data_IF_508607254753
#
_entry.id   IF_508607254753
#
_cell.length_a   1.000
_cell.length_b   1.000
_cell.length_c   1.000
_cell.angle_alpha   90.00
_cell.angle_beta   90.00
_cell.angle_gamma   90.00
#
_symmetry.space_group_name_H-M   'P 1'
#
loop_
_entity.id
_entity.type
_entity.pdbx_description
1 polymer ?
#
# COMPACT_ATOMS: atom_id res chain seq x y z
N UNK A 1 19.56 0.23 -20.02
CA UNK A 1 20.49 -0.06 -18.70
C UNK A 1 19.61 -0.63 -17.55
N UNK A 2 20.33 -2.00 -17.39
CA UNK A 2 20.12 -3.53 -17.12
C UNK A 2 19.90 -2.79 -15.16
N UNK A 3 18.92 -3.42 -14.65
CA UNK A 3 19.25 -3.14 -13.15
C UNK A 3 20.32 -3.48 -12.30
N UNK A 4 20.97 -4.78 -12.82
CA UNK A 4 21.53 -5.07 -12.03
C UNK A 4 23.07 -4.10 -11.94
N UNK A 5 23.48 -3.71 -13.61
CA UNK A 5 24.11 -2.61 -13.50
C UNK A 5 23.96 -1.34 -12.86
N UNK A 6 22.78 -0.99 -12.78
CA UNK A 6 22.30 -0.06 -11.80
C UNK A 6 22.79 -0.16 -10.05
N UNK A 7 22.26 -1.31 -9.35
CA UNK A 7 22.95 -1.91 -8.59
C UNK A 7 24.54 -1.68 -8.19
N UNK A 8 25.07 -2.01 -9.39
CA UNK A 8 26.69 -2.09 -9.01
C UNK A 8 26.88 -0.67 -9.58
N UNK A 9 26.36 0.06 -9.96
CA UNK A 9 27.11 1.89 -10.55
C UNK A 9 26.45 2.10 -8.63
N UNK A 10 25.85 2.36 -8.15
CA UNK A 10 24.89 3.04 -7.19
C UNK A 10 24.76 2.72 -5.88
N UNK A 11 24.85 1.44 -5.71
CA UNK A 11 24.34 0.36 -4.97
C UNK A 11 22.70 0.49 -4.21
N UNK A 12 22.30 -0.70 -4.05
CA UNK A 12 21.05 -0.81 -4.07
C UNK A 12 20.12 -0.70 -3.08
N UNK A 13 20.27 0.17 -2.11
CA UNK A 13 19.67 1.03 -1.03
C UNK A 13 19.01 2.39 -2.00
N UNK A 14 20.02 2.73 -2.80
CA UNK A 14 20.07 4.03 -3.57
C UNK A 14 19.05 4.01 -4.81
N UNK A 15 19.00 2.62 -5.40
CA UNK A 15 18.05 2.39 -6.75
C UNK A 15 16.87 2.32 -5.81
N UNK A 16 16.36 1.10 -4.80
CA UNK A 16 15.39 1.04 -4.15
C UNK A 16 14.65 2.13 -3.60
N UNK A 17 15.22 3.11 -3.00
CA UNK A 17 15.23 4.48 -2.66
C UNK A 17 14.16 5.36 -3.86
N UNK A 18 15.30 5.33 -5.05
CA UNK A 18 14.79 6.24 -6.26
C UNK A 18 13.53 5.54 -6.97
N UNK A 19 13.71 4.04 -6.92
CA UNK A 19 11.88 3.81 -7.19
C UNK A 19 10.94 3.50 -6.25
N UNK A 20 11.30 3.65 -5.28
CA UNK A 20 10.15 4.10 -3.87
C UNK A 20 9.68 5.12 -4.14
N UNK A 21 10.38 6.57 -4.18
CA UNK A 21 10.46 8.07 -4.93
C UNK A 21 9.41 8.01 -6.37
N UNK A 22 9.64 7.56 -7.47
CA UNK A 22 9.05 7.94 -8.19
C UNK A 22 7.78 6.50 -8.35
N UNK A 23 7.26 5.34 -7.73
CA UNK A 23 6.32 4.81 -7.55
C UNK A 23 5.75 5.62 -6.42
N UNK A 24 5.83 6.27 -5.35
CA UNK A 24 5.19 7.22 -3.99
C UNK A 24 4.72 8.70 -5.43
N UNK A 25 5.76 9.23 -5.79
CA UNK A 25 4.63 10.10 -7.25
C UNK A 25 3.80 9.93 -8.07
N UNK A 26 3.67 8.60 -8.50
CA UNK A 26 2.91 8.21 -9.37
C UNK A 26 1.52 7.98 -8.49
N UNK A 27 1.77 7.18 -7.36
CA UNK A 27 0.65 7.07 -6.42
C UNK A 27 -0.09 8.39 -5.75
N UNK A 28 1.11 9.08 -5.48
CA UNK A 28 0.37 10.50 -4.32
C UNK A 28 -0.25 11.43 -5.98
N UNK A 29 0.17 11.45 -6.90
CA UNK A 29 -0.34 12.33 -8.27
C UNK A 29 -1.67 11.78 -8.23
N UNK A 30 -1.99 10.25 -8.79
CA UNK A 30 -3.13 9.82 -9.00
C UNK A 30 -4.05 9.88 -7.96
N UNK A 31 -3.67 9.34 -6.87
CA UNK A 31 -4.58 9.04 -5.71
C UNK A 31 -5.38 10.73 -5.18
N UNK A 32 -4.55 11.47 -5.76
CA UNK A 32 -4.74 13.15 -5.14
C UNK A 32 -5.77 13.63 -6.33
N UNK A 33 -5.66 12.88 -7.79
CA UNK A 33 -6.72 13.47 -8.61
C UNK A 33 -7.74 12.75 -8.90
N UNK A 34 -7.94 11.28 -8.54
CA UNK A 34 -8.79 10.58 -7.99
C UNK A 34 -9.88 11.02 -7.05
N UNK A 35 -9.27 12.00 -6.14
CA UNK A 35 -9.71 12.09 -4.77
C UNK A 35 -9.85 10.40 -4.20
N UNK A 36 -8.69 9.54 -3.78
CA UNK A 36 -9.17 8.35 -3.73
C UNK A 36 -8.90 8.47 -1.89
N UNK A 37 -10.14 7.65 -1.57
CA UNK A 37 -10.01 7.80 -0.21
C UNK A 37 -10.89 6.31 0.58
N UNK A 38 -10.00 5.55 1.09
CA UNK A 38 -11.02 4.59 1.38
C UNK A 38 -11.97 4.80 2.45
N UNK A 39 -11.40 5.32 3.42
CA UNK A 39 -12.78 6.03 4.55
C UNK A 39 -14.23 6.02 3.74
N UNK A 40 -13.91 7.32 2.98
CA UNK A 40 -15.30 8.11 2.23
C UNK A 40 -15.72 6.36 1.14
N UNK A 41 -15.19 5.74 0.83
CA UNK A 41 -15.78 4.62 -0.09
C UNK A 41 -16.52 3.93 1.01
N UNK A 42 -16.02 3.54 1.85
CA UNK A 42 -16.54 2.88 3.07
C UNK A 42 -17.85 3.54 3.73
N UNK A 43 -17.80 4.89 4.00
CA UNK A 43 -18.89 5.51 4.03
C UNK A 43 -20.09 5.04 3.19
N UNK A 44 -19.67 5.87 1.94
CA UNK A 44 -20.75 5.33 1.13
C UNK A 44 -21.34 4.46 0.88
N UNK A 45 -20.85 3.13 1.15
CA UNK A 45 -21.34 1.77 0.90
C UNK A 45 -22.24 1.75 2.20
N UNK A 46 -21.84 2.11 3.32
CA UNK A 46 -22.78 1.87 4.52
C UNK A 46 -23.98 2.34 4.13
N UNK A 47 -23.41 3.59 3.80
CA UNK A 47 -24.90 5.02 3.87
C UNK A 47 -25.62 4.04 2.54
N UNK A 48 -24.98 2.99 1.76
CA UNK A 48 -25.64 2.62 0.37
C UNK A 48 -26.04 3.50 -0.69
N UNK A 49 -25.46 4.76 -0.95
CA UNK A 49 -24.95 5.86 -1.45
C UNK A 49 -23.76 4.98 -2.15
N UNK A 50 -23.99 4.51 -3.55
CA UNK A 50 -23.33 3.88 -4.64
C UNK A 50 -22.66 5.22 -5.46
N UNK A 51 -21.90 5.80 -4.68
CA UNK A 51 -21.08 7.44 -5.44
C UNK A 51 -19.80 6.95 -6.39
N UNK A 52 -19.63 8.26 -6.20
CA UNK A 52 -18.31 8.45 -6.81
C UNK A 52 -16.80 7.90 -6.25
N UNK A 53 -16.67 7.65 -4.51
CA UNK A 53 -15.95 7.32 -4.02
C UNK A 53 -15.39 6.21 -3.65
N UNK A 54 -16.59 5.22 -4.17
CA UNK A 54 -16.85 3.97 -3.85
C UNK A 54 -16.63 3.31 -5.31
N UNK A 55 -17.01 3.85 -6.42
CA UNK A 55 -16.30 3.79 -7.67
C UNK A 55 -15.05 3.70 -7.90
N UNK A 56 -14.26 5.08 -7.31
CA UNK A 56 -12.97 5.20 -7.28
C UNK A 56 -12.24 4.55 -6.69
N UNK A 57 -12.99 4.08 -5.93
CA UNK A 57 -11.68 2.73 -4.93
C UNK A 57 -12.10 1.47 -5.64
N UNK A 58 -13.41 0.92 -6.10
CA UNK A 58 -13.15 -0.10 -7.14
C UNK A 58 -12.40 -0.30 -8.03
N UNK A 59 -12.49 0.88 -8.65
CA UNK A 59 -11.42 0.73 -9.80
C UNK A 59 -10.01 0.37 -9.35
N UNK A 60 -9.26 1.23 -8.38
CA UNK A 60 -8.63 1.45 -8.30
C UNK A 60 -7.60 -0.41 -7.66
N UNK A 61 -8.76 -0.85 -6.77
CA UNK A 61 -9.09 -2.11 -6.01
C UNK A 61 -8.61 -3.47 -7.19
N UNK A 62 -9.57 -3.34 -8.13
CA UNK A 62 -9.47 -4.25 -9.32
C UNK A 62 -8.46 -4.36 -10.24
N UNK A 63 -7.71 -2.88 -10.66
CA UNK A 63 -6.74 -2.16 -11.76
C UNK A 63 -5.49 -3.11 -10.95
N UNK A 64 -5.32 -2.74 -9.29
CA UNK A 64 -4.36 -3.42 -8.58
C UNK A 64 -4.27 -5.15 -8.80
N UNK A 65 -5.34 -5.84 -8.78
CA UNK A 65 -5.88 -6.90 -8.59
C UNK A 65 -5.40 -7.69 -9.87
N UNK A 66 -6.09 -7.51 -10.89
CA UNK A 66 -5.63 -7.75 -12.42
C UNK A 66 -4.25 -7.57 -12.91
N UNK A 67 -3.71 -6.58 -12.33
CA UNK A 67 -2.33 -5.90 -12.85
C UNK A 67 -1.43 -6.94 -11.74
N UNK A 68 -1.53 -7.59 -10.49
CA UNK A 68 -0.76 -8.47 -9.84
C UNK A 68 -1.10 -9.36 -10.21
N UNK A 69 -2.30 -10.64 -10.61
CA UNK A 69 -2.52 -11.35 -10.78
C UNK A 69 -2.27 -11.95 -12.28
N UNK A 70 -1.86 -10.49 -12.95
CA UNK A 70 -1.73 -10.62 -14.51
C UNK A 70 0.19 -11.06 -14.40
N UNK A 71 0.68 -10.25 -13.93
CA UNK A 71 1.92 -9.92 -13.39
C UNK A 71 2.61 -12.06 -12.86
N UNK A 72 2.06 -12.05 -12.50
CA UNK A 72 2.52 -13.46 -11.82
C UNK A 72 1.74 -14.83 -12.50
N UNK A 73 0.78 -14.19 -13.45
CA UNK A 73 0.73 -15.15 -14.61
C UNK A 73 1.57 -15.26 -16.08
N UNK A 74 2.28 -14.40 -15.79
CA UNK A 74 3.14 -14.20 -17.05
C UNK A 74 4.34 -14.59 -16.35
N UNK A 75 4.51 -14.96 -15.13
CA UNK A 75 5.84 -15.31 -14.60
C UNK A 75 7.12 -14.14 -14.31
N UNK A 76 6.18 -12.76 -14.62
CA UNK A 76 6.95 -11.50 -14.00
C UNK A 76 7.13 -11.25 -12.71
N UNK A 77 6.42 -11.96 -11.74
CA UNK A 77 6.24 -11.61 -10.21
C UNK A 77 5.94 -12.55 -9.32
N UNK A 78 6.79 -13.15 -8.52
CA UNK A 78 6.25 -14.21 -7.72
C UNK A 78 6.57 -13.94 -6.69
N UNK A 79 5.87 -13.72 -5.56
CA UNK A 79 4.83 -12.85 -4.25
C UNK A 79 5.29 -14.33 -2.90
N UNK A 80 5.97 -15.47 -3.41
CA UNK A 80 6.33 -16.41 -2.28
C UNK A 80 6.90 -15.98 -1.36
N UNK A 81 7.93 -15.20 -1.28
CA UNK A 81 8.88 -15.25 -0.52
C UNK A 81 8.37 -13.51 0.02
N UNK A 82 7.85 -13.15 -0.31
CA UNK A 82 7.43 -11.89 0.27
C UNK A 82 6.43 -11.67 1.70
N UNK A 83 7.48 -11.10 2.64
CA UNK A 83 7.11 -10.89 4.07
C UNK A 83 5.30 -11.67 4.25
N UNK A 84 4.49 -10.46 3.70
CA UNK A 84 3.28 -10.39 3.78
C UNK A 84 2.58 -12.33 3.58
N UNK A 85 3.60 -12.71 2.49
CA UNK A 85 3.26 -14.69 2.86
C UNK A 85 4.07 -15.44 3.26
N UNK A 86 5.38 -15.16 2.94
CA UNK A 86 6.24 -15.95 3.76
C UNK A 86 6.50 -15.78 5.47
N UNK A 87 6.11 -14.98 5.74
CA UNK A 87 5.97 -14.92 7.57
C UNK A 87 4.68 -15.11 8.47
N UNK A 88 5.37 -16.20 9.76
CA UNK A 88 3.85 -16.14 10.31
C UNK A 88 2.82 -15.15 10.55
N UNK A 89 1.39 -15.37 10.26
CA UNK A 89 0.42 -15.10 10.09
C UNK A 89 -0.66 -14.44 11.95
N UNK A 90 -1.08 -13.21 11.58
CA UNK A 90 -2.08 -12.94 13.13
C UNK A 90 -3.08 -12.69 12.80
N UNK A 91 -4.20 -13.75 12.75
CA UNK A 91 -5.46 -13.38 12.75
C UNK A 91 -6.57 -12.45 13.56
N UNK A 92 -5.68 -12.68 14.74
CA UNK A 92 -6.01 -11.55 16.55
C UNK A 92 -5.57 -10.45 15.98
N UNK A 93 -4.53 -9.93 15.56
CA UNK A 93 -3.69 -9.03 14.88
C UNK A 93 -4.43 -8.08 13.93
N UNK A 94 -5.31 -9.02 12.75
CA UNK A 94 -5.96 -9.02 11.32
C UNK A 94 -7.12 -8.09 12.11
N UNK A 95 -8.31 -9.08 13.02
CA UNK A 95 -9.36 -8.62 13.49
C UNK A 95 -9.47 -7.16 14.26
N UNK A 96 -8.23 -7.06 15.43
CA UNK A 96 -8.38 -6.44 15.97
C UNK A 96 -7.66 -4.84 15.67
N UNK A 97 -6.52 -5.00 14.92
CA UNK A 97 -5.69 -3.94 13.95
C UNK A 97 -6.86 -3.18 13.09
N UNK A 98 -7.66 -3.88 12.30
CA UNK A 98 -8.73 -3.55 11.55
C UNK A 98 -9.62 -3.13 11.88
N UNK A 99 -10.35 -3.50 13.25
CA UNK A 99 -10.80 -2.50 14.24
C UNK A 99 -10.76 -1.25 14.43
N UNK A 100 -9.42 -0.91 15.10
CA UNK A 100 -8.64 -0.01 15.68
C UNK A 100 -8.44 0.73 14.57
N UNK A 101 -7.89 0.21 13.56
CA UNK A 101 -7.44 1.22 12.22
C UNK A 101 -8.71 1.79 11.76
N UNK A 102 -10.29 0.89 11.82
CA UNK A 102 -11.41 1.72 11.59
C UNK A 102 -11.55 2.96 12.42
N UNK A 103 -12.41 2.35 13.61
CA UNK A 103 -12.17 3.73 14.06
C UNK A 103 -11.29 4.96 14.07
N UNK A 104 -9.89 4.71 14.20
CA UNK A 104 -9.22 5.80 13.79
C UNK A 104 -9.17 6.52 12.83
N UNK A 105 -9.38 5.20 11.64
CA UNK A 105 -10.41 6.79 9.49
C UNK A 105 -11.26 7.30 10.77
N UNK A 106 -12.47 7.01 11.13
CA UNK A 106 -13.33 8.18 10.81
C UNK A 106 -12.80 8.87 12.05
N UNK A 107 -12.11 8.71 13.13
CA UNK A 107 -11.94 10.01 13.91
C UNK A 107 -11.05 10.83 13.55
N UNK A 108 -9.85 10.84 12.45
CA UNK A 108 -8.96 11.13 11.80
C UNK A 108 -9.53 11.79 10.47
N UNK A 109 -10.56 11.54 9.93
CA UNK A 109 -10.98 12.01 8.51
C UNK A 109 -10.51 11.07 7.41
N UNK A 110 -9.76 10.25 7.52
CA UNK A 110 -8.88 9.66 6.66
C UNK A 110 -7.57 8.78 7.09
N UNK A 111 -7.31 7.46 6.08
CA UNK A 111 -6.59 6.76 6.40
C UNK A 111 -4.85 7.03 6.32
N UNK A 112 -3.90 6.37 6.50
CA UNK A 112 -2.38 7.11 6.54
C UNK A 112 -1.79 7.78 5.10
N UNK A 113 -2.46 6.74 4.04
CA UNK A 113 -1.86 7.62 2.83
C UNK A 113 -2.97 8.87 2.30
N UNK A 114 -4.31 9.07 3.21
CA UNK A 114 -4.85 10.43 2.83
C UNK A 114 -4.44 11.48 3.65
N UNK A 115 -3.84 11.43 5.00
CA UNK A 115 -3.19 12.10 5.95
C UNK A 115 -1.95 12.63 5.19
N UNK A 116 -1.45 12.01 4.69
CA UNK A 116 -0.20 12.14 4.11
C UNK A 116 -0.44 13.14 2.77
N UNK A 117 -1.08 13.04 1.57
CA UNK A 117 -1.66 13.82 0.68
C UNK A 117 -2.10 15.00 0.74
N UNK A 118 -3.34 14.78 1.73
CA UNK A 118 -3.50 16.22 2.59
C UNK A 118 -2.56 17.27 3.43
N UNK A 119 -1.92 16.58 3.82
CA UNK A 119 -0.73 17.39 4.01
C UNK A 119 0.11 18.00 3.14
N UNK A 120 0.29 17.24 2.29
CA UNK A 120 1.36 18.17 0.95
C UNK A 120 0.62 18.98 0.30
N UNK A 121 -0.89 18.99 0.50
CA UNK A 121 -1.62 20.55 -0.16
C UNK A 121 -2.19 21.29 0.68
N UNK A 122 -0.96 20.93 1.97
CA UNK A 122 -1.22 22.46 2.90
C UNK A 122 -2.16 21.92 4.29
N UNK A 123 -3.06 21.14 4.38
CA UNK A 123 -3.58 20.78 5.31
C UNK A 123 -2.78 20.45 6.75
N UNK A 124 -2.81 21.33 7.72
CA UNK A 124 -1.81 21.45 8.93
C UNK A 124 -2.79 20.47 9.89
N UNK A 125 -3.71 20.52 9.74
CA UNK A 125 -4.87 19.53 10.43
C UNK A 125 -4.45 17.86 10.04
N UNK A 126 -4.08 17.51 8.84
CA UNK A 126 -3.67 16.32 8.07
C UNK A 126 -2.48 15.91 9.06
N UNK A 127 -1.57 16.94 8.66
CA UNK A 127 -0.24 17.07 9.05
C UNK A 127 0.59 16.33 10.49
N UNK A 128 -0.40 17.22 11.32
CA UNK A 128 -0.33 16.85 13.20
C UNK A 128 -0.93 15.42 13.25
N UNK A 129 -2.34 15.10 12.40
CA UNK A 129 -2.39 13.66 12.67
C UNK A 129 -1.82 12.84 11.84
N UNK A 130 -1.37 12.67 10.88
CA UNK A 130 0.14 12.19 10.31
C UNK A 130 1.13 12.05 11.28
N UNK A 131 1.64 12.96 11.84
CA UNK A 131 2.85 13.15 12.85
C UNK A 131 2.63 12.50 14.04
N UNK A 132 1.43 12.35 14.63
CA UNK A 132 0.88 11.46 16.00
C UNK A 132 1.19 9.96 15.42
N UNK A 133 0.22 9.86 14.10
CA UNK A 133 0.36 8.01 13.47
C UNK A 133 1.54 7.76 13.56
N UNK A 134 2.58 8.28 13.28
CA UNK A 134 4.36 7.95 12.94
C UNK A 134 4.73 8.20 14.33
N UNK A 135 4.71 8.60 15.30
CA UNK A 135 4.80 8.14 16.68
C UNK A 135 4.34 6.81 17.33
N UNK A 136 2.66 7.25 17.10
CA UNK A 136 2.21 5.75 17.37
C UNK A 136 2.34 4.68 16.75
N UNK A 137 2.98 4.66 15.35
CA UNK A 137 3.39 3.78 14.57
C UNK A 137 4.70 3.10 15.26
N UNK A 138 5.43 4.14 15.53
CA UNK A 138 6.48 4.26 15.97
C UNK A 138 7.16 3.42 17.47
N UNK A 139 5.92 3.55 18.16
CA UNK A 139 5.58 2.90 19.30
C UNK A 139 5.38 1.44 19.32
N UNK A 140 4.52 1.24 18.78
CA UNK A 140 3.68 -0.13 18.57
C UNK A 140 4.91 -0.97 17.75
N UNK A 141 5.78 -0.56 16.62
CA UNK A 141 6.75 -1.37 15.94
C UNK A 141 7.73 -1.89 17.56
N UNK A 142 8.41 -0.87 17.63
CA UNK A 142 9.84 -0.98 18.38
C UNK A 142 9.63 -0.29 20.22
N UNK A 143 8.86 0.30 20.27
CA UNK A 143 8.86 1.14 21.41
C UNK A 143 7.43 0.54 22.63
N UNK A 144 7.37 1.84 23.40
CA UNK A 144 6.38 0.94 24.65
C UNK A 144 4.80 0.73 24.40
N UNK A 145 4.56 0.36 23.23
CA UNK A 145 3.06 -0.43 22.81
C UNK A 145 3.31 -1.44 21.99
N UNK A 146 4.76 -2.10 22.08
CA UNK A 146 4.79 -3.12 21.23
C UNK A 146 4.84 -4.14 22.03
N UNK A 147 5.04 -4.61 23.61
CA UNK A 147 4.43 -6.22 24.30
C UNK A 147 2.89 -6.00 23.56
N UNK A 148 2.10 -4.33 24.17
CA UNK A 148 0.13 -4.58 23.84
C UNK A 148 0.37 -5.32 22.32
N UNK A 149 1.09 -4.94 21.37
CA UNK A 149 0.95 -5.33 20.16
C UNK A 149 1.45 -6.74 19.63
N UNK A 150 2.20 -7.27 20.69
CA UNK A 150 2.51 -9.06 20.44
C UNK A 150 1.72 -9.53 21.16
N UNK A 151 1.47 -8.99 22.51
CA UNK A 151 0.10 -9.99 22.79
C UNK A 151 -1.06 -10.14 22.12
N UNK A 152 -1.68 -9.14 21.43
CA UNK A 152 -2.95 -9.40 21.19
C UNK A 152 -2.80 -9.93 19.68
N UNK A 153 -1.40 -10.09 19.05
CA UNK A 153 -1.04 -10.34 17.98
C UNK A 153 -1.22 -11.91 18.34
N UNK A 154 -0.09 -12.09 19.36
CA UNK A 154 -0.28 -13.93 19.69
C UNK A 154 -1.39 -14.63 20.07
N UNK A 155 -2.43 -14.23 20.13
CA UNK A 155 -3.85 -14.77 20.35
C UNK A 155 -4.10 -15.82 19.48
N UNK A 156 -4.09 -15.50 17.98
CA UNK A 156 -4.31 -16.22 16.89
C UNK A 156 -3.48 -16.41 16.64
N UNK A 157 -2.69 -16.86 15.88
CA UNK A 157 -1.52 -16.86 14.82
C UNK A 157 -1.78 -18.38 13.49
N UNK A 158 -1.40 -17.77 12.58
CA UNK A 158 -1.42 -18.84 11.44
C UNK A 158 0.19 -19.25 10.68
N UNK A 159 0.42 -20.50 10.36
CA UNK A 159 1.66 -20.39 9.70
C UNK A 159 1.91 -19.54 8.11
N UNK A 160 3.27 -19.13 8.12
CA UNK A 160 3.85 -18.78 6.43
C UNK A 160 2.99 -19.50 5.71
N UNK A 161 3.66 -19.09 4.36
CA UNK A 161 3.18 -19.78 3.24
C UNK A 161 1.99 -20.40 2.18
N UNK A 162 1.35 -21.44 1.98
CA UNK A 162 0.29 -21.25 1.31
C UNK A 162 -1.06 -21.01 2.21
N UNK A 163 -0.58 -21.80 3.37
CA UNK A 163 -1.54 -20.99 4.62
C UNK A 163 -2.57 -19.37 4.65
N UNK A 164 -1.64 -18.80 4.05
CA UNK A 164 -1.92 -17.39 4.16
C UNK A 164 -2.27 -16.79 2.29
N UNK A 165 -2.12 -17.54 1.57
CA UNK A 165 -3.06 -17.41 0.50
C UNK A 165 -4.23 -18.20 0.03
N UNK A 166 -5.05 -16.94 -0.01
CA UNK A 166 -6.65 -17.22 -0.34
C UNK A 166 -6.70 -18.40 -1.43
N UNK A 167 -6.06 -18.35 -2.66
CA UNK A 167 -6.12 -18.74 -3.93
C UNK A 167 -5.92 -20.66 -3.38
N UNK A 168 -4.27 -20.55 -2.55
CA UNK A 168 -3.75 -21.80 -2.41
C UNK A 168 -4.99 -22.77 -1.50
N UNK A 169 -5.17 -22.11 -0.57
CA UNK A 169 -6.30 -22.49 0.50
C UNK A 169 -7.77 -23.48 -0.39
N UNK A 170 -8.11 -22.58 -1.20
CA UNK A 170 -9.51 -22.69 -2.31
C UNK A 170 -9.30 -23.69 -3.33
N UNK A 171 -7.58 -23.86 -3.36
CA UNK A 171 -7.22 -24.73 -4.31
C UNK A 171 -7.33 -24.44 -6.00
N UNK A 172 -7.12 -22.89 -5.96
CA UNK A 172 -7.69 -21.96 -7.21
C UNK A 172 -6.18 -21.50 -7.82
N UNK A 173 -6.20 -20.99 -8.92
CA UNK A 173 -5.34 -20.72 -9.74
C UNK A 173 -4.70 -19.49 -9.77
N UNK A 174 -3.93 -18.92 -9.89
CA UNK A 174 -3.84 -17.31 -9.94
C UNK A 174 -4.61 -16.82 -11.50
N UNK A 175 -4.76 -17.72 -12.52
CA UNK A 175 -5.54 -17.56 -13.52
C UNK A 175 -6.87 -16.87 -12.69
N UNK A 176 -7.74 -17.65 -11.60
CA UNK A 176 -8.81 -17.33 -11.14
C UNK A 176 -8.78 -16.01 -10.12
N UNK A 177 -7.57 -15.61 -9.84
CA UNK A 177 -7.24 -14.69 -9.28
C UNK A 177 -7.89 -13.93 -10.45
N UNK A 178 -7.57 -13.66 -11.49
CA UNK A 178 -7.47 -13.02 -12.24
C UNK A 178 -9.07 -12.30 -12.87
N UNK A 179 -9.28 -13.60 -13.14
CA UNK A 179 -10.92 -13.78 -13.17
C UNK A 179 -12.11 -13.29 -12.29
N UNK A 180 -11.68 -13.43 -11.06
CA UNK A 180 -11.89 -11.97 -9.76
C UNK A 180 -11.98 -10.88 -9.80
N UNK A 181 -10.79 -10.18 -10.47
CA UNK A 181 -10.25 -9.01 -10.75
C UNK A 181 -11.44 -8.52 -11.82
N UNK A 182 -11.21 -9.15 -12.66
CA UNK A 182 -12.26 -8.95 -13.77
C UNK A 182 -13.64 -8.60 -13.48
N UNK A 183 -14.28 -9.21 -12.20
CA UNK A 183 -15.51 -9.63 -12.12
C UNK A 183 -15.81 -8.23 -11.38
N UNK A 184 -14.85 -7.71 -10.19
CA UNK A 184 -14.53 -6.53 -9.58
C UNK A 184 -14.59 -5.48 -10.86
N UNK A 185 -13.65 -5.14 -11.93
CA UNK A 185 -13.97 -4.32 -12.52
C UNK A 185 -15.31 -4.17 -13.36
N UNK A 186 -15.84 -5.14 -13.35
CA UNK A 186 -16.93 -4.83 -14.35
C UNK A 186 -17.89 -4.39 -13.35
N UNK A 187 -18.14 -4.93 -12.01
CA UNK A 187 -18.87 -3.67 -10.84
C UNK A 187 -18.33 -2.42 -10.95
N UNK A 188 -16.86 -2.23 -10.71
CA UNK A 188 -16.71 -0.79 -10.56
C UNK A 188 -16.77 -0.11 -11.90
N UNK A 189 -16.69 -0.38 -13.13
CA UNK A 189 -17.57 0.29 -14.24
C UNK A 189 -19.24 0.29 -14.25
N UNK A 190 -20.13 -0.48 -14.04
CA UNK A 190 -21.48 -0.27 -13.52
C UNK A 190 -21.56 0.78 -12.73
N UNK A 191 -20.91 0.84 -11.87
CA UNK A 191 -21.15 1.81 -10.35
C UNK A 191 -20.58 3.27 -11.24
N UNK A 192 -19.67 3.25 -11.92
CA UNK A 192 -19.19 4.27 -12.23
C UNK A 192 -19.60 5.06 -13.26
N UNK A 193 -20.38 3.84 -14.06
CA UNK A 193 -21.34 4.64 -15.28
C UNK A 193 -22.82 5.06 -14.91
N UNK A 194 -23.00 4.56 -13.71
CA UNK A 194 -23.90 5.53 -12.90
C UNK A 194 -23.97 6.68 -12.24
N UNK A 195 -22.63 7.11 -12.24
CA UNK A 195 -22.31 8.05 -11.16
C UNK A 195 -21.28 9.01 -12.72
N UNK A 196 -21.87 10.10 -12.23
CA UNK A 196 -21.69 11.86 -13.41
C UNK A 196 -19.80 11.83 -12.46
N UNK A 197 -18.72 11.70 -13.06
CA UNK A 197 -17.66 11.30 -13.18
C UNK A 197 -17.21 11.99 -13.77
N UNK A 198 -15.67 12.86 -13.64
CA UNK A 198 -14.82 13.32 -14.48
C UNK A 198 -13.88 12.00 -14.80
N UNK A 199 -13.51 11.95 -16.19
CA UNK A 199 -12.50 11.17 -16.83
C UNK A 199 -11.72 11.11 -16.18
N UNK A 200 -10.92 12.30 -15.39
CA UNK A 200 -9.74 12.43 -14.39
C UNK A 200 -10.03 11.41 -12.87
N UNK A 201 -10.99 11.05 -12.72
CA UNK A 201 -11.63 10.18 -11.59
C UNK A 201 -11.55 8.75 -12.09
N UNK A 202 -11.39 8.47 -13.27
CA UNK A 202 -11.04 6.73 -13.82
C UNK A 202 -9.75 6.59 -14.42
N UNK A 203 -9.09 7.59 -14.80
CA UNK A 203 -7.70 7.40 -14.51
C UNK A 203 -6.74 7.66 -13.36
N UNK A 204 -6.78 8.31 -12.54
CA UNK A 204 -6.90 8.39 -11.00
C UNK A 204 -6.90 7.25 -10.35
N UNK A 205 -7.91 6.69 -10.46
CA UNK A 205 -8.26 5.67 -9.54
C UNK A 205 -7.57 4.33 -10.36
N UNK A 206 -7.64 4.19 -11.59
CA UNK A 206 -6.73 2.76 -12.35
C UNK A 206 -5.13 3.02 -11.89
N UNK A 207 -4.82 4.39 -12.69
CA UNK A 207 -3.35 5.03 -12.11
C UNK A 207 -3.06 4.50 -11.03
N UNK A 208 -3.68 4.65 -9.76
CA UNK A 208 -3.43 4.65 -8.32
C UNK A 208 -3.60 2.96 -7.65
N UNK A 209 -4.04 2.27 -8.70
CA UNK A 209 -4.30 0.97 -8.66
C UNK A 209 -2.67 0.23 -9.24
N UNK A 210 -2.83 0.94 -10.36
CA UNK A 210 -0.90 0.28 -11.22
C UNK A 210 0.10 0.78 -10.37
N UNK A 211 -0.18 2.10 -9.91
CA UNK A 211 1.02 2.23 -9.05
C UNK A 211 1.72 1.29 -7.73
N UNK A 212 0.19 0.41 -7.08
CA UNK A 212 0.35 -0.38 -6.48
C UNK A 212 1.44 -1.98 -6.99
N UNK A 213 0.75 -2.09 -7.98
CA UNK A 213 1.59 -3.40 -9.10
C UNK A 213 3.25 -3.32 -9.01
N UNK A 214 2.93 -1.61 -9.59
CA UNK A 214 4.48 -1.15 -9.73
C UNK A 214 5.26 -1.64 -8.74
N UNK A 215 4.88 -0.91 -7.45
CA UNK A 215 5.65 -1.45 -6.27
C UNK A 215 6.69 -2.95 -6.17
N UNK A 216 5.45 -3.75 -6.08
CA UNK A 216 5.45 -5.48 -6.01
C UNK A 216 6.11 -5.36 -7.13
N UNK A 217 6.35 -5.15 -8.13
CA UNK A 217 6.93 -5.61 -9.53
C UNK A 217 8.49 -5.33 -9.58
N UNK A 218 8.42 -3.77 -9.39
CA UNK A 218 9.93 -3.23 -9.08
C UNK A 218 10.43 -3.92 -7.66
N UNK A 219 10.05 -3.84 -6.33
CA UNK A 219 11.05 -4.50 -5.55
C UNK A 219 11.33 -5.90 -6.00
N UNK A 220 10.20 -6.65 -6.40
CA UNK A 220 10.70 -8.15 -6.86
C UNK A 220 12.21 -8.19 -7.78
N UNK A 221 11.80 -7.39 -9.17
CA UNK A 221 12.72 -6.87 -10.30
C UNK A 221 13.97 -6.32 -9.41
N UNK A 222 14.41 -5.68 -8.38
CA UNK A 222 15.19 -5.20 -7.75
C UNK A 222 15.82 -6.99 -6.64
N UNK A 223 15.30 -7.09 -6.37
CA UNK A 223 15.47 -8.32 -5.24
C UNK A 223 15.74 -9.56 -6.19
N UNK A 224 15.40 -9.50 -7.70
CA UNK A 224 16.03 -10.40 -8.63
C UNK A 224 17.85 -10.20 -8.85
N UNK A 225 18.07 -9.07 -8.97
CA UNK A 225 18.76 -8.74 -9.44
C UNK A 225 20.07 -8.05 -8.31
N UNK A 226 20.05 -8.42 -7.44
CA UNK A 226 20.39 -8.36 -6.22
C UNK A 226 21.11 -9.66 -5.61
N UNK A 227 22.25 -9.52 -5.29
CA UNK A 227 22.69 -10.72 -3.94
C UNK A 227 22.55 -10.40 -2.75
N UNK A 228 22.09 -9.45 -2.54
CA UNK A 228 21.69 -9.30 -1.04
C UNK A 228 20.05 -9.65 -0.91
N UNK A 229 19.27 -9.68 0.48
CA UNK A 229 18.14 -10.17 0.96
C UNK A 229 17.42 -8.65 0.47
N UNK A 230 16.72 -9.02 -0.29
CA UNK A 230 15.89 -7.55 -0.35
C UNK A 230 14.53 -8.15 -0.11
N UNK A 231 13.68 -7.23 0.77
CA UNK A 231 12.52 -7.64 0.69
C UNK A 231 11.55 -7.30 -0.35
N UNK A 232 10.81 -8.27 -0.86
CA UNK A 232 9.57 -7.94 -1.71
C UNK A 232 8.14 -7.60 -0.97
N UNK A 233 7.78 -6.29 -1.45
CA UNK A 233 7.34 -5.40 -0.93
C UNK A 233 5.54 -4.49 -1.60
N UNK A 234 4.90 -4.19 -1.46
CA UNK A 234 3.69 -3.05 -1.63
C UNK A 234 4.29 -1.62 -1.16
N UNK A 235 2.91 -0.88 -1.91
CA UNK A 235 2.75 0.28 -0.70
C UNK A 235 2.16 -0.05 0.17
N UNK A 236 3.13 0.82 1.44
CA UNK A 236 2.27 0.92 3.11
C UNK A 236 2.92 1.88 3.27
N UNK A 237 2.53 2.22 4.61
CA UNK A 237 2.53 4.04 5.40
C UNK A 237 2.64 3.62 6.86
N UNK A 238 2.52 2.95 7.17
CA UNK A 238 3.05 3.03 8.87
C UNK A 238 4.37 2.60 9.19
N UNK A 239 4.94 1.62 8.44
CA UNK A 239 6.15 1.30 8.67
C UNK A 239 6.93 2.42 8.13
N UNK A 240 7.07 3.20 6.95
CA UNK A 240 7.84 4.23 6.43
C UNK A 240 7.54 5.26 7.19
N UNK A 241 5.97 5.95 7.81
CA UNK A 241 6.43 7.01 8.58
C UNK A 241 7.05 6.84 9.93
N UNK A 242 6.91 5.40 10.36
CA UNK A 242 8.10 5.48 11.59
C UNK A 242 9.43 5.50 11.44
N UNK A 243 9.56 4.58 10.69
CA UNK A 243 11.19 4.79 9.40
C UNK A 243 11.51 6.28 9.57
N UNK A 244 11.03 7.34 8.68
CA UNK A 244 11.16 8.56 8.60
C UNK A 244 11.36 9.31 10.03
N UNK A 245 10.32 9.03 10.89
CA UNK A 245 10.19 9.96 12.68
C UNK A 245 11.67 9.22 12.92
N UNK A 246 12.12 8.03 12.95
CA UNK A 246 13.30 7.61 13.88
C UNK A 246 14.48 7.63 12.76
N UNK A 247 14.51 8.62 11.12
CA UNK A 247 15.54 8.82 10.74
C UNK A 247 16.05 10.21 11.14
N UNK A 248 15.40 11.23 11.87
CA UNK A 248 15.09 12.76 12.60
C UNK A 248 15.09 12.09 13.79
N UNK A 249 15.08 11.07 14.42
CA UNK A 249 15.53 11.45 16.01
C UNK A 249 16.22 10.50 16.15
N UNK A 250 16.57 9.63 15.67
CA UNK A 250 17.56 8.06 16.20
C UNK A 250 19.26 8.63 15.84
N UNK A 251 20.13 8.41 16.76
CA UNK A 251 21.25 8.55 16.15
C UNK A 251 21.93 7.56 15.37
N UNK A 252 21.27 6.65 15.00
CA UNK A 252 21.60 5.59 14.41
C UNK A 252 20.17 5.49 13.24
N UNK A 253 20.43 5.97 12.16
CA UNK A 253 19.24 6.14 11.46
C UNK A 253 18.98 4.88 10.64
N UNK A 254 17.25 4.77 10.42
CA UNK A 254 17.48 2.91 9.65
C UNK A 254 18.14 2.76 8.11
N UNK A 255 18.44 1.64 7.28
CA UNK A 255 18.96 2.29 6.18
C UNK A 255 17.90 2.42 5.20
N UNK A 256 18.06 3.55 4.27
CA UNK A 256 17.97 3.95 2.75
C UNK A 256 17.45 2.52 1.63
N UNK A 257 15.89 2.89 1.59
CA UNK A 257 15.40 2.13 0.90
C UNK A 257 14.17 2.11 0.62
N UNK A 258 13.49 1.34 -0.14
CA UNK A 258 12.38 1.20 -0.86
C UNK A 258 10.66 2.56 0.18
N UNK A 259 11.30 2.20 1.08
CA UNK A 259 9.67 3.29 2.06
C UNK A 259 10.83 4.58 2.10
N UNK A 260 12.25 4.95 2.49
CA UNK A 260 12.57 6.26 2.03
C UNK A 260 12.11 6.99 1.29
N UNK A 261 11.66 6.57 -0.05
CA UNK A 261 11.95 7.15 -1.21
C UNK A 261 10.15 7.51 -1.25
N UNK A 262 9.21 6.04 -0.83
CA UNK A 262 8.08 6.33 -0.97
C UNK A 262 7.59 7.99 -0.36
N UNK A 263 7.50 7.57 0.79
CA UNK A 263 7.17 9.04 1.48
C UNK A 263 7.01 10.53 0.64
N UNK A 264 8.35 10.76 0.46
CA UNK A 264 8.52 12.23 -0.17
C UNK A 264 8.11 11.94 -1.18
N UNK A 265 8.27 10.40 -2.13
CA UNK A 265 7.47 10.39 -3.95
C UNK A 265 5.85 10.94 -3.67
N UNK A 266 5.36 9.96 -2.71
CA UNK A 266 3.86 10.19 -2.33
C UNK A 266 3.75 11.91 -2.48
N UNK A 267 4.46 12.54 -1.49
CA UNK A 267 3.94 13.97 -0.83
C UNK A 267 4.18 14.97 -2.32
N UNK A 268 5.44 14.69 -2.94
CA UNK A 268 5.41 15.52 -4.04
C UNK A 268 4.31 15.35 -5.25
N UNK A 269 4.16 14.00 -5.04
CA UNK A 269 3.12 13.29 -6.57
C UNK A 269 2.10 13.89 -5.70
N UNK A 270 1.61 14.48 -4.97
CA UNK A 270 0.08 14.80 -4.60
C UNK A 270 0.39 16.21 -4.46
N UNK A 271 1.55 17.09 -4.44
CA UNK A 271 1.63 18.33 -4.37
C UNK A 271 1.51 19.00 -5.50
N UNK A 272 2.00 18.31 -6.68
CA UNK A 272 2.07 17.96 -7.93
C UNK A 272 0.68 18.09 -9.02
N UNK A 273 -0.31 17.65 -8.23
CA UNK A 273 -1.24 17.19 -9.00
C UNK A 273 -2.24 18.10 -9.00
#
# INVERSE_FOLDING_TARGET
MNLTTLNEAYGEPYVLAVGGLLVGLMFGFFAQRSKFCLRAAVVEFWHRQFGEKLSVWLLTFSAAVIAIQGLIVLGSLDVSTARQIASRGSLSGALIGGLLFGAGMIMTRGCASRLLILSANGNLRALLSGLIFAVTAQSALSGALSPLREALTGLWTIEGGDSRDLLAILGWSHTTGLIVGGVWLLAALYFTTRTTQRAWMWVGGIGTGLSVAMAWWFSYSVSKASFEVVHIQGITFSGPSAEWLMRVLAPNPPAIGFDFGLLPGVFLGSFFA
#
